data_IF_123051995222
#
_entry.id   IF_123051995222
#
_cell.length_a   1.000
_cell.length_b   1.000
_cell.length_c   1.000
_cell.angle_alpha   90.00
_cell.angle_beta   90.00
_cell.angle_gamma   90.00
#
_symmetry.space_group_name_H-M   'P 1'
#
loop_
_entity.id
_entity.type
_entity.pdbx_description
1 polymer ?
#
# COMPACT_ATOMS: atom_id res chain seq x y z
N UNK A 1 1.33 5.72 26.33
CA UNK A 1 -0.48 6.05 27.19
C UNK A 1 -0.69 7.39 26.12
N UNK A 2 -1.78 7.16 25.55
CA UNK A 2 -2.05 7.96 24.18
C UNK A 2 -1.94 9.38 25.43
N UNK A 3 -2.08 10.59 24.46
CA UNK A 3 -1.99 11.86 24.69
C UNK A 3 -3.45 12.68 24.89
N UNK A 4 -4.02 13.03 26.27
CA UNK A 4 -5.16 13.09 26.01
C UNK A 4 -5.11 15.29 25.60
N UNK A 5 -6.07 15.51 25.04
CA UNK A 5 -5.79 17.15 24.35
C UNK A 5 -7.26 17.56 25.02
N UNK A 6 -7.63 18.27 25.63
CA UNK A 6 -8.94 19.34 25.94
C UNK A 6 -8.87 20.51 25.00
N UNK A 7 -10.03 20.27 23.43
CA UNK A 7 -9.63 21.78 23.10
C UNK A 7 -11.36 22.67 23.07
N UNK A 8 -11.76 22.16 24.44
CA UNK A 8 -13.02 23.35 25.05
C UNK A 8 -12.12 24.39 25.85
N UNK A 9 -13.11 25.65 25.05
CA UNK A 9 -12.34 26.82 25.45
C UNK A 9 -10.98 27.33 24.80
N UNK A 10 -10.78 26.55 24.07
CA UNK A 10 -9.35 26.82 23.42
C UNK A 10 -9.09 27.04 22.04
N UNK A 11 -7.98 28.35 22.27
CA UNK A 11 -7.88 29.08 20.31
C UNK A 11 -6.73 28.15 19.98
N UNK A 12 -5.97 26.96 20.62
CA UNK A 12 -5.01 26.21 20.26
C UNK A 12 -5.66 25.61 18.31
N UNK A 13 -4.63 25.62 17.57
CA UNK A 13 -5.04 24.98 16.34
C UNK A 13 -4.88 23.79 16.41
N UNK A 14 -5.48 23.25 15.79
CA UNK A 14 -6.09 21.68 15.86
C UNK A 14 -5.03 20.86 15.30
N UNK A 15 -4.46 21.63 14.45
CA UNK A 15 -3.03 21.13 13.31
C UNK A 15 -1.81 21.38 13.85
N UNK A 16 -1.45 21.80 14.85
CA UNK A 16 -0.74 22.05 15.73
C UNK A 16 -0.56 21.10 17.13
N UNK A 17 -2.01 20.93 17.75
CA UNK A 17 -2.35 20.23 18.69
C UNK A 17 -2.42 18.37 18.68
N UNK A 18 -2.15 17.92 16.89
CA UNK A 18 -2.40 16.98 16.46
C UNK A 18 -1.30 16.95 15.15
N UNK A 19 -0.14 17.51 15.19
CA UNK A 19 0.32 16.89 14.19
C UNK A 19 0.45 15.59 12.81
N UNK A 20 0.91 16.05 11.79
CA UNK A 20 0.65 14.72 11.31
C UNK A 20 1.89 14.03 11.75
N UNK A 21 2.51 12.77 11.60
CA UNK A 21 4.17 12.19 11.81
C UNK A 21 5.13 12.98 10.64
N UNK A 22 5.82 13.38 10.76
CA UNK A 22 7.00 13.93 10.08
C UNK A 22 7.50 12.75 9.34
N UNK A 23 7.25 12.38 7.84
CA UNK A 23 8.49 12.01 7.12
C UNK A 23 9.26 12.35 6.30
N UNK A 24 10.74 12.06 7.22
CA UNK A 24 11.93 12.51 6.35
C UNK A 24 12.21 12.35 4.98
N UNK A 25 11.05 12.77 3.90
CA UNK A 25 11.07 12.35 2.35
C UNK A 25 12.70 12.79 1.96
N UNK A 26 13.41 13.53 1.94
CA UNK A 26 14.50 13.90 1.81
C UNK A 26 15.71 13.42 2.27
N UNK A 27 15.64 12.73 3.59
CA UNK A 27 16.54 12.06 3.79
C UNK A 27 16.83 10.98 3.44
N UNK A 28 15.59 9.78 2.58
CA UNK A 28 14.98 9.24 1.86
C UNK A 28 14.81 9.44 0.54
N UNK A 29 15.24 10.38 0.20
CA UNK A 29 15.83 10.42 -1.40
C UNK A 29 16.57 10.61 -1.73
N UNK A 30 17.61 11.19 -0.44
CA UNK A 30 19.06 10.90 -0.91
C UNK A 30 19.84 9.84 -0.61
N UNK A 31 19.02 8.88 0.01
CA UNK A 31 19.71 7.18 0.33
C UNK A 31 18.89 6.50 -1.25
N UNK A 32 18.02 6.92 -1.74
CA UNK A 32 17.38 6.18 -2.84
C UNK A 32 17.76 6.38 -4.37
N UNK A 33 18.70 7.75 -4.22
CA UNK A 33 19.30 8.29 -5.66
C UNK A 33 20.44 7.64 -6.04
N UNK A 34 21.59 6.67 -5.36
CA UNK A 34 21.75 5.88 -5.93
C UNK A 34 21.45 4.96 -6.46
N UNK A 35 20.64 4.20 -5.67
CA UNK A 35 18.91 3.03 -6.12
C UNK A 35 18.88 3.38 -7.67
N UNK A 36 18.28 4.23 -8.00
CA UNK A 36 17.40 4.78 -8.95
C UNK A 36 18.24 4.63 -9.87
N UNK A 37 19.63 5.34 -9.96
CA UNK A 37 20.69 5.55 -10.77
C UNK A 37 21.26 4.35 -11.48
N UNK A 38 21.58 3.50 -10.75
CA UNK A 38 22.20 2.21 -11.10
C UNK A 38 21.03 1.18 -11.39
N UNK A 39 19.69 1.40 -11.15
CA UNK A 39 18.89 0.53 -11.95
C UNK A 39 18.40 1.17 -13.25
N UNK A 40 18.95 2.62 -13.65
CA UNK A 40 18.30 3.03 -15.17
C UNK A 40 19.84 2.57 -15.92
N UNK A 41 21.02 3.13 -15.47
CA UNK A 41 22.37 2.48 -16.24
C UNK A 41 23.03 0.77 -16.19
N UNK A 42 22.40 -0.07 -15.72
CA UNK A 42 22.52 -1.27 -15.22
C UNK A 42 21.60 -2.28 -15.20
N UNK A 43 20.12 -1.63 -15.01
CA UNK A 43 18.91 -2.76 -15.51
C UNK A 43 18.98 -3.80 -14.87
N UNK A 44 18.44 -5.18 -14.99
CA UNK A 44 18.15 -5.93 -14.03
C UNK A 44 19.54 -6.15 -13.23
N UNK A 45 20.84 -6.40 -13.13
CA UNK A 45 21.61 -6.99 -12.30
C UNK A 45 21.66 -5.85 -11.30
N UNK A 46 21.42 -4.27 -11.63
CA UNK A 46 21.17 -3.20 -10.19
C UNK A 46 19.40 -4.05 -9.41
N UNK A 47 18.71 -4.22 -10.00
CA UNK A 47 17.73 -4.58 -9.09
C UNK A 47 18.27 -6.26 -8.03
N UNK A 48 18.91 -6.86 -9.06
CA UNK A 48 19.02 -8.04 -8.40
C UNK A 48 19.84 -7.62 -7.12
N UNK A 49 21.46 -6.72 -7.34
CA UNK A 49 22.21 -6.69 -6.31
C UNK A 49 21.18 -5.85 -5.23
N UNK A 50 20.38 -4.70 -5.52
CA UNK A 50 19.54 -3.95 -4.35
C UNK A 50 18.63 -4.78 -3.41
N UNK A 51 18.15 -6.28 -4.50
CA UNK A 51 17.38 -7.24 -3.65
C UNK A 51 18.03 -7.60 -2.67
N UNK A 52 19.18 -8.63 -2.99
CA UNK A 52 20.28 -9.35 -2.62
C UNK A 52 20.43 -8.55 -0.92
N UNK A 53 20.90 -7.50 -0.71
CA UNK A 53 21.17 -5.91 -0.28
C UNK A 53 20.21 -5.63 0.88
N UNK A 54 19.25 -5.02 0.18
CA UNK A 54 17.75 -4.53 1.42
C UNK A 54 17.01 -5.98 1.59
N UNK A 55 16.62 -6.98 1.19
CA UNK A 55 15.68 -7.95 1.14
C UNK A 55 16.29 -9.16 1.81
N UNK A 56 18.02 -9.35 1.60
CA UNK A 56 18.35 -10.16 2.20
C UNK A 56 18.67 -11.48 1.44
N UNK A 57 17.94 -11.50 0.39
CA UNK A 57 18.20 -12.65 -0.53
C UNK A 57 18.22 -12.24 -2.06
N UNK A 58 18.92 -12.78 -3.01
CA UNK A 58 18.75 -12.72 -4.33
C UNK A 58 17.78 -13.52 -4.83
N UNK A 59 16.55 -13.08 -5.58
CA UNK A 59 15.81 -14.42 -6.25
C UNK A 59 16.23 -14.91 -7.29
N UNK A 60 15.73 -16.25 -7.72
CA UNK A 60 16.13 -17.10 -8.61
C UNK A 60 16.16 -16.17 -10.12
N UNK A 61 14.82 -15.53 -10.19
CA UNK A 61 14.89 -14.85 -11.21
C UNK A 61 13.93 -13.86 -10.94
N UNK A 62 14.37 -12.80 -11.68
CA UNK A 62 13.34 -11.23 -11.22
C UNK A 62 11.46 -11.48 -12.11
N UNK A 63 11.08 -12.33 -12.92
CA UNK A 63 9.97 -12.61 -13.05
C UNK A 63 9.75 -13.64 -12.72
N UNK A 64 8.44 -14.26 -11.29
CA UNK A 64 8.06 -15.42 -10.95
C UNK A 64 7.48 -16.26 -12.14
N UNK A 65 8.40 -17.14 -12.44
CA UNK A 65 7.91 -18.45 -13.18
C UNK A 65 6.13 -18.53 -12.73
N UNK A 66 5.20 -18.93 -14.19
CA UNK A 66 4.03 -19.33 -14.02
C UNK A 66 3.43 -20.33 -13.33
N UNK A 67 4.33 -21.40 -12.91
CA UNK A 67 4.13 -22.76 -11.80
C UNK A 67 3.95 -22.28 -10.80
N UNK A 68 5.28 -21.09 -10.12
CA UNK A 68 5.08 -20.64 -9.03
C UNK A 68 3.66 -20.21 -8.46
N UNK A 69 3.31 -19.22 -9.18
CA UNK A 69 1.97 -18.36 -8.90
C UNK A 69 0.88 -19.45 -8.79
N UNK A 70 0.72 -21.03 -10.05
CA UNK A 70 -0.64 -21.30 -9.88
C UNK A 70 0.20 -22.36 -8.58
N UNK A 71 0.88 -22.78 -8.24
CA UNK A 71 1.12 -23.88 -7.08
C UNK A 71 0.93 -23.29 -5.91
N UNK A 72 1.10 -21.84 -5.97
CA UNK A 72 0.99 -20.77 -4.70
C UNK A 72 -0.99 -20.72 -4.75
N UNK A 73 -1.44 -20.64 -5.64
CA UNK A 73 -3.29 -20.91 -5.76
C UNK A 73 -3.59 -22.01 -5.25
N UNK A 74 -3.03 -23.20 -5.94
CA UNK A 74 -3.93 -24.48 -5.52
C UNK A 74 -3.56 -24.67 -3.82
N UNK A 75 -2.40 -24.07 -3.55
CA UNK A 75 -1.68 -24.10 -1.65
C UNK A 75 -2.57 -23.14 -1.06
N UNK A 76 -3.43 -22.70 -1.35
CA UNK A 76 -4.22 -21.46 -0.73
C UNK A 76 -4.81 -22.16 0.43
N UNK A 77 -5.19 -22.61 2.11
CA UNK A 77 -6.12 -22.88 2.70
C UNK A 77 -7.16 -22.26 2.30
N UNK A 78 -7.96 -23.30 2.48
CA UNK A 78 -9.73 -23.13 1.55
C UNK A 78 -10.37 -21.97 2.43
N UNK A 79 -10.19 -21.74 3.66
CA UNK A 79 -10.63 -20.49 4.05
C UNK A 79 -10.05 -19.34 3.77
N UNK A 80 -9.01 -19.46 3.39
CA UNK A 80 -8.34 -18.02 3.33
C UNK A 80 -8.49 -17.69 1.62
N UNK A 81 -8.56 -18.63 0.87
CA UNK A 81 -8.65 -18.67 -0.30
C UNK A 81 -10.59 -18.43 -0.90
N UNK A 82 -11.42 -18.55 -0.13
CA UNK A 82 -13.04 -18.49 0.33
C UNK A 82 -12.94 -16.86 1.10
N UNK A 83 -11.81 -16.55 1.46
CA UNK A 83 -12.18 -14.91 2.38
C UNK A 83 -11.49 -13.91 0.77
N UNK A 84 -10.50 -14.49 0.18
CA UNK A 84 -9.93 -13.81 -1.11
C UNK A 84 -10.78 -13.26 -2.10
N UNK A 85 -12.14 -14.47 -2.55
CA UNK A 85 -12.75 -14.55 -3.39
C UNK A 85 -13.65 -13.56 -3.09
N UNK A 86 -14.05 -13.39 -1.77
CA UNK A 86 -15.33 -12.75 -1.28
C UNK A 86 -14.83 -11.13 -1.32
N UNK A 87 -13.79 -10.52 -0.63
CA UNK A 87 -13.05 -9.95 -1.00
C UNK A 87 -12.51 -8.91 -2.67
N UNK A 88 -12.46 -9.83 -3.49
CA UNK A 88 -12.29 -9.39 -5.30
C UNK A 88 -13.62 -9.28 -5.35
N UNK A 89 -14.62 -10.15 -5.28
CA UNK A 89 -16.08 -9.56 -4.96
C UNK A 89 -16.72 -8.41 -5.11
N UNK A 90 -16.67 -7.72 -3.68
CA UNK A 90 -16.75 -6.65 -2.83
C UNK A 90 -16.14 -5.43 -3.36
N UNK A 91 -14.82 -5.65 -3.50
CA UNK A 91 -14.16 -4.75 -4.19
C UNK A 91 -14.27 -4.13 -5.50
N UNK A 92 -14.70 -5.44 -6.33
CA UNK A 92 -15.38 -5.23 -8.00
C UNK A 92 -16.18 -4.46 -8.15
N UNK A 93 -17.41 -4.97 -7.32
CA UNK A 93 -19.30 -4.28 -6.96
C UNK A 93 -18.68 -2.99 -6.59
N UNK A 94 -17.95 -2.68 -5.79
CA UNK A 94 -17.92 -1.19 -5.26
C UNK A 94 -17.21 -0.01 -6.60
N UNK A 95 -15.61 -0.93 -7.14
CA UNK A 95 -16.09 -0.16 -8.26
C UNK A 95 -16.13 -0.17 -9.81
N UNK A 96 -17.20 -0.89 -10.21
CA UNK A 96 -17.99 -1.03 -10.88
C UNK A 96 -18.93 0.24 -11.10
N UNK A 97 -19.49 0.27 -9.82
CA UNK A 97 -20.56 1.65 -9.72
C UNK A 97 -19.69 3.11 -9.93
N UNK A 98 -18.19 3.06 -9.52
CA UNK A 98 -17.72 4.45 -9.78
C UNK A 98 -17.69 4.26 -11.37
N UNK A 99 -17.46 3.46 -12.38
CA UNK A 99 -17.24 3.74 -13.34
C UNK A 99 -17.53 4.97 -14.13
N UNK A 100 -17.03 5.69 -14.67
CA UNK A 100 -17.20 7.21 -15.24
C UNK A 100 -17.40 6.62 -16.73
N UNK A 101 -18.90 7.05 -17.54
CA UNK A 101 -18.71 7.05 -18.78
C UNK A 101 -19.01 8.52 -19.43
N UNK A 102 -18.47 8.13 -20.93
CA UNK A 102 -17.98 9.20 -22.13
C UNK A 102 -19.32 10.18 -21.97
N UNK A 103 -19.19 11.39 -21.91
CA UNK A 103 -19.85 12.79 -21.93
C UNK A 103 -19.68 13.69 -22.68
N UNK A 104 -20.78 13.64 -23.78
CA UNK A 104 -21.17 14.63 -25.21
C UNK A 104 -22.09 15.77 -24.61
N UNK A 105 -21.87 17.23 -24.51
CA UNK A 105 -22.46 18.84 -24.20
C UNK A 105 -22.50 19.09 -25.74
N UNK A 106 -23.96 19.50 -25.69
CA UNK A 106 -23.76 20.41 -26.98
C UNK A 106 -23.62 21.88 -26.58
N UNK A 107 -22.52 22.61 -26.79
CA UNK A 107 -22.50 23.74 -26.51
C UNK A 107 -23.20 24.76 -27.02
N UNK A 108 -23.13 24.75 -28.43
CA UNK A 108 -24.00 25.34 -29.16
C UNK A 108 -24.74 24.81 -30.45
N UNK A 109 -25.40 25.37 -31.04
CA UNK A 109 -26.02 24.39 -32.15
C UNK A 109 -24.75 23.95 -33.54
N UNK A 110 -24.79 22.85 -33.89
CA UNK A 110 -24.02 22.19 -34.29
C UNK A 110 -22.50 21.91 -33.90
N UNK A 111 -22.09 22.65 -32.70
CA UNK A 111 -20.85 22.70 -32.16
C UNK A 111 -20.86 21.68 -30.87
N UNK A 112 -20.17 20.74 -30.52
CA UNK A 112 -19.99 19.86 -29.26
C UNK A 112 -18.75 19.05 -28.94
N UNK A 113 -18.65 19.17 -27.59
CA UNK A 113 -17.91 19.08 -26.40
C UNK A 113 -17.77 17.42 -26.27
N UNK A 114 -16.81 16.39 -26.43
CA UNK A 114 -16.88 15.25 -25.45
C UNK A 114 -15.42 14.66 -24.43
N UNK A 115 -16.22 14.63 -23.46
CA UNK A 115 -15.06 14.24 -22.52
C UNK A 115 -15.31 12.89 -22.59
N UNK A 116 -13.87 12.07 -22.93
CA UNK A 116 -13.88 10.19 -23.10
C UNK A 116 -12.81 10.34 -21.50
N UNK A 117 -13.34 8.69 -20.75
CA UNK A 117 -12.87 8.24 -20.09
C UNK A 117 -11.71 7.24 -20.44
N UNK A 118 -10.23 7.43 -21.10
CA UNK A 118 -9.49 5.97 -21.67
C UNK A 118 -8.79 5.70 -20.24
N UNK A 119 -8.56 4.23 -20.35
CA UNK A 119 -7.81 3.73 -19.25
C UNK A 119 -5.80 3.80 -20.01
N UNK A 120 -5.48 4.23 -18.62
CA UNK A 120 -3.65 4.11 -18.93
C UNK A 120 -3.21 2.60 -19.74
N UNK A 121 -2.62 2.22 -20.83
CA UNK A 121 -2.13 1.05 -21.22
C UNK A 121 -1.53 0.45 -20.65
N UNK A 122 -0.61 0.41 -19.39
CA UNK A 122 -0.36 -0.37 -18.61
C UNK A 122 0.47 0.29 -17.32
N UNK A 123 -0.06 -0.59 -16.17
CA UNK A 123 0.02 -0.19 -14.92
C UNK A 123 0.80 -0.52 -14.21
N UNK A 124 1.80 0.15 -13.55
CA UNK A 124 2.57 -1.26 -12.58
C UNK A 124 2.11 -0.85 -10.90
N UNK A 125 1.83 -2.39 -10.30
CA UNK A 125 1.22 -2.39 -9.16
C UNK A 125 2.17 -3.09 -7.90
N UNK A 126 2.72 -2.31 -7.07
CA UNK A 126 3.40 -2.05 -6.18
C UNK A 126 3.29 -3.07 -4.77
N UNK A 127 2.70 -3.99 -4.12
CA UNK A 127 2.49 -4.84 -3.35
C UNK A 127 3.89 -5.04 -2.16
N UNK A 128 3.72 -4.39 -0.98
CA UNK A 128 4.36 -4.53 0.43
C UNK A 128 4.44 -5.92 0.23
N UNK A 129 5.97 -6.21 0.52
CA UNK A 129 5.82 -7.54 1.67
C UNK A 129 6.96 -7.43 2.86
N UNK A 130 7.22 -8.43 3.20
CA UNK A 130 8.91 -8.95 3.89
C UNK A 130 7.98 -8.86 5.62
N UNK A 131 7.95 -7.76 6.40
CA UNK A 131 7.45 -7.84 7.86
C UNK A 131 6.07 -8.18 7.90
N UNK A 132 4.83 -7.59 7.14
CA UNK A 132 3.83 -8.57 6.83
C UNK A 132 3.28 -8.41 5.32
N UNK A 133 2.76 -9.61 5.79
CA UNK A 133 2.10 -9.79 4.35
C UNK A 133 0.07 -9.59 4.12
N UNK A 134 0.27 -8.55 2.64
CA UNK A 134 -1.00 -7.66 2.48
C UNK A 134 -1.63 -8.48 1.31
N UNK A 135 -2.53 -10.00 0.98
CA UNK A 135 -2.80 -9.79 -0.71
C UNK A 135 -3.91 -9.26 -0.55
N UNK A 136 -4.62 -8.46 0.36
CA UNK A 136 -6.06 -7.37 0.04
C UNK A 136 -4.67 -6.00 -0.54
N UNK A 137 -3.55 -5.74 -0.40
CA UNK A 137 -3.01 -5.09 -1.49
C UNK A 137 -3.05 -5.26 -2.71
N UNK A 138 -2.84 -6.58 -3.41
CA UNK A 138 -3.28 -7.08 -4.29
C UNK A 138 -4.61 -6.97 -4.96
N UNK A 139 -5.46 -7.02 -4.18
CA UNK A 139 -7.09 -7.06 -4.80
C UNK A 139 -7.05 -5.26 -4.85
N UNK A 140 -6.73 -4.59 -3.84
CA UNK A 140 -7.15 -3.55 -3.67
C UNK A 140 -6.31 -2.35 -5.14
N UNK A 141 -5.59 -3.08 -5.87
CA UNK A 141 -4.65 -2.73 -7.11
C UNK A 141 -5.30 -3.19 -8.03
N UNK A 142 -5.11 -4.43 -8.24
CA UNK A 142 -5.12 -4.76 -9.25
C UNK A 142 -7.04 -4.93 -9.55
N UNK A 143 -7.94 -4.87 -9.17
CA UNK A 143 -9.50 -4.80 -9.61
C UNK A 143 -9.64 -3.48 -9.99
N UNK A 144 -9.13 -2.45 -9.61
CA UNK A 144 -9.55 -0.86 -9.98
C UNK A 144 -9.11 -0.93 -11.20
N UNK A 145 -7.76 -1.41 -11.70
CA UNK A 145 -7.37 -1.46 -12.73
C UNK A 145 -7.86 -2.75 -13.93
N UNK A 146 -8.28 -3.52 -13.74
CA UNK A 146 -9.45 -4.07 -14.33
C UNK A 146 -10.78 -3.22 -14.68
N UNK A 147 -11.18 -3.05 -14.04
CA UNK A 147 -12.38 -2.55 -13.83
C UNK A 147 -12.43 -0.92 -14.91
N UNK A 148 -11.51 -0.34 -14.41
CA UNK A 148 -10.98 0.62 -15.75
C UNK A 148 -11.08 0.31 -16.91
N UNK A 149 -10.01 -1.17 -17.32
CA UNK A 149 -10.01 -1.22 -18.68
C UNK A 149 -8.75 -1.46 -18.83
N UNK A 150 -8.00 -1.65 -18.03
CA UNK A 150 -6.29 -1.35 -17.97
C UNK A 150 -5.93 -2.32 -19.06
N UNK A 151 -5.34 -2.11 -20.25
CA UNK A 151 -5.16 -3.31 -20.99
C UNK A 151 -3.80 -4.17 -20.61
N UNK A 152 -2.76 -3.71 -19.79
CA UNK A 152 -1.65 -4.41 -19.41
C UNK A 152 -1.47 -3.88 -18.06
N UNK A 153 -1.06 -4.60 -17.35
CA UNK A 153 -0.63 -4.73 -15.98
C UNK A 153 0.34 -5.79 -15.01
N UNK A 154 1.22 -5.21 -14.47
CA UNK A 154 2.07 -6.33 -13.94
C UNK A 154 2.24 -5.89 -12.24
N UNK A 155 2.36 -6.73 -11.48
CA UNK A 155 2.41 -6.62 -9.87
C UNK A 155 4.20 -7.16 -9.85
N UNK A 156 4.55 -6.03 -8.75
CA UNK A 156 5.96 -6.29 -7.60
C UNK A 156 6.02 -6.45 -6.51
N UNK A 157 6.41 -6.99 -6.06
CA UNK A 157 6.59 -8.02 -4.54
C UNK A 157 7.89 -8.11 -4.37
N UNK A 158 8.34 -7.58 -3.25
CA UNK A 158 9.42 -7.84 -2.18
C UNK A 158 10.26 -9.84 -2.59
N UNK A 159 11.54 -9.98 -2.92
CA UNK A 159 11.54 -11.45 -2.49
C UNK A 159 11.57 -11.70 -0.98
N UNK A 160 11.28 -13.41 -0.49
CA UNK A 160 11.09 -13.18 0.75
C UNK A 160 12.14 -14.35 0.54
N UNK A 161 13.36 -14.58 1.77
CA UNK A 161 14.47 -15.78 2.08
C UNK A 161 12.98 -17.00 2.39
N UNK A 162 11.94 -16.94 3.34
CA UNK A 162 11.77 -18.50 4.11
C UNK A 162 10.65 -19.24 2.42
N UNK A 163 10.72 -18.00 1.19
CA UNK A 163 10.10 -18.66 0.60
C UNK A 163 10.39 -19.08 -0.95
N UNK A 164 12.48 -19.16 -0.37
CA UNK A 164 12.98 -19.33 -1.83
C UNK A 164 13.42 -18.31 -2.68
N UNK A 165 13.37 -16.94 -2.39
CA UNK A 165 13.45 -15.58 -2.95
C UNK A 165 12.10 -15.46 -4.03
N UNK A 166 10.83 -15.65 -3.60
CA UNK A 166 9.62 -15.36 -4.52
C UNK A 166 8.90 -15.01 -3.45
N UNK A 167 7.97 -13.86 -3.63
CA UNK A 167 7.09 -13.18 -3.09
C UNK A 167 5.71 -14.45 -2.74
N UNK A 168 5.85 -13.74 -1.34
CA UNK A 168 4.95 -14.63 -0.22
C UNK A 168 3.35 -15.47 -0.31
N UNK A 169 3.24 -17.02 -0.61
CA UNK A 169 2.77 -17.60 -1.17
C UNK A 169 1.25 -17.19 -1.24
N UNK A 170 0.49 -16.24 -0.47
CA UNK A 170 -0.76 -15.63 -0.38
C UNK A 170 -0.79 -14.59 -1.06
N UNK A 171 0.74 -13.60 -1.44
CA UNK A 171 -0.07 -12.82 -2.32
C UNK A 171 -0.03 -13.43 -3.59
N UNK A 172 1.32 -14.50 -4.06
CA UNK A 172 1.08 -14.71 -5.83
C UNK A 172 -0.34 -15.83 -6.09
N UNK A 173 -1.50 -16.65 -4.62
CA UNK A 173 -2.31 -16.78 -4.81
C UNK A 173 -3.24 -15.79 -4.90
N UNK A 174 -3.55 -15.13 -4.83
CA UNK A 174 -3.93 -13.76 -4.65
C UNK A 174 -3.64 -13.04 -6.19
N UNK A 175 -2.89 -13.12 -6.61
CA UNK A 175 -2.56 -12.55 -8.27
C UNK A 175 -3.08 -13.68 -8.86
N UNK A 176 -2.71 -14.77 -8.74
CA UNK A 176 -3.51 -16.54 -9.51
C UNK A 176 -4.95 -16.19 -9.62
N UNK A 177 -5.86 -16.06 -8.51
CA UNK A 177 -7.22 -15.52 -8.37
C UNK A 177 -7.57 -14.07 -8.97
N UNK A 178 -7.08 -13.62 -9.55
CA UNK A 178 -7.31 -12.13 -10.40
C UNK A 178 -6.80 -12.24 -11.42
N UNK A 179 -6.08 -13.70 -12.26
CA UNK A 179 -5.90 -13.75 -13.29
C UNK A 179 -4.47 -12.79 -14.16
N UNK A 180 -3.45 -12.63 -12.70
CA UNK A 180 -2.26 -11.60 -12.84
C UNK A 180 -1.27 -13.10 -13.43
N UNK A 181 -0.03 -12.69 -14.34
CA UNK A 181 0.56 -13.70 -14.94
C UNK A 181 1.90 -13.06 -14.96
N UNK A 182 2.03 -11.67 -14.74
CA UNK A 182 3.28 -10.62 -15.03
C UNK A 182 3.35 -10.52 -13.20
N UNK A 183 3.91 -11.36 -13.19
CA UNK A 183 4.47 -10.44 -11.50
C UNK A 183 5.99 -10.96 -10.95
N UNK A 184 6.68 -10.15 -11.24
CA UNK A 184 7.86 -9.67 -10.28
C UNK A 184 7.89 -9.71 -8.97
N UNK A 185 9.62 -10.74 -8.52
CA UNK A 185 9.70 -10.45 -7.27
C UNK A 185 10.91 -9.64 -7.29
N UNK A 186 10.45 -8.41 -6.32
CA UNK A 186 11.53 -7.29 -6.66
C UNK A 186 10.38 -6.30 -5.56
N UNK A 187 11.42 -5.56 -4.44
CA UNK A 187 10.70 -4.60 -3.71
C UNK A 187 11.44 -3.02 -3.62
N UNK A 188 10.66 -2.87 -2.44
CA UNK A 188 11.77 -0.90 -2.72
C UNK A 188 11.49 -0.08 -3.68
N UNK A 189 12.45 0.84 -3.39
CA UNK A 189 13.14 1.62 -4.56
C UNK A 189 13.15 1.24 -6.06
N UNK A 190 13.57 0.32 -6.18
CA UNK A 190 14.31 -0.26 -7.47
C UNK A 190 13.09 -1.30 -8.19
N UNK A 191 11.88 -1.72 -7.44
CA UNK A 191 11.01 -1.95 -8.10
C UNK A 191 10.52 -0.87 -8.53
N UNK A 192 10.23 0.64 -8.75
CA UNK A 192 9.20 1.19 -8.99
C UNK A 192 10.51 1.86 -10.34
N UNK A 193 12.09 1.90 -9.67
CA UNK A 193 12.56 2.28 -10.72
C UNK A 193 12.78 1.42 -12.14
N UNK A 194 12.86 -0.13 -11.88
CA UNK A 194 12.51 -1.09 -12.78
C UNK A 194 11.03 -1.09 -13.55
N UNK A 195 10.13 -0.49 -12.88
CA UNK A 195 8.71 -0.28 -13.88
C UNK A 195 8.64 1.36 -14.11
N UNK A 196 9.13 2.29 -13.93
CA UNK A 196 9.51 2.92 -15.10
C UNK A 196 10.70 2.77 -15.77
N UNK A 197 11.62 2.64 -15.52
CA UNK A 197 12.65 2.02 -16.91
C UNK A 197 12.68 1.08 -18.06
N UNK A 198 11.83 -0.06 -17.39
CA UNK A 198 11.72 -0.82 -17.77
C UNK A 198 13.33 -1.56 -17.69
N UNK A 199 13.05 -2.94 -17.92
CA UNK A 199 14.33 -3.56 -18.00
C UNK A 199 14.55 -4.95 -18.49
N UNK A 200 15.57 -5.42 -19.50
CA UNK A 200 15.99 -6.54 -19.86
C UNK A 200 16.21 -7.62 -18.82
N UNK A 201 15.84 -8.90 -19.08
CA UNK A 201 15.99 -9.83 -17.77
C UNK A 201 17.04 -10.62 -18.61
N UNK A 202 17.81 -11.06 -17.18
CA UNK A 202 19.10 -11.83 -17.66
C UNK A 202 18.65 -13.66 -18.76
N UNK A 203 17.37 -13.96 -17.99
CA UNK A 203 17.25 -15.10 -18.75
C UNK A 203 16.18 -14.68 -20.24
N UNK A 204 16.32 -14.10 -20.74
CA UNK A 204 15.47 -13.09 -21.29
C UNK A 204 13.97 -12.88 -21.80
N UNK A 205 13.74 -12.00 -22.33
CA UNK A 205 12.53 -11.28 -22.26
C UNK A 205 12.91 -9.93 -21.59
N UNK A 206 11.52 -9.08 -21.37
CA UNK A 206 11.97 -7.38 -20.94
C UNK A 206 10.87 -7.53 -19.74
N UNK A 207 11.02 -6.73 -18.65
CA UNK A 207 10.21 -6.13 -18.02
C UNK A 207 9.35 -4.37 -18.91
N UNK A 208 8.43 -4.69 -19.13
CA UNK A 208 8.32 -3.40 -20.29
C UNK A 208 8.11 -1.51 -18.98
N UNK A 209 8.08 -1.13 -19.49
CA UNK A 209 7.85 -0.25 -18.31
C UNK A 209 6.57 0.56 -18.17
N UNK A 210 5.93 1.20 -17.70
CA UNK A 210 4.57 1.20 -16.92
C UNK A 210 4.46 2.83 -17.26
N UNK A 211 2.86 3.08 -17.52
CA UNK A 211 2.71 4.77 -17.48
C UNK A 211 2.47 5.33 -16.36
N UNK A 212 1.83 4.44 -15.57
CA UNK A 212 1.57 4.73 -13.71
C UNK A 212 1.70 3.16 -12.84
N UNK A 213 2.38 4.03 -11.69
CA UNK A 213 2.47 3.20 -10.56
C UNK A 213 1.78 3.25 -9.92
N UNK A 214 0.92 2.81 -9.39
CA UNK A 214 0.15 2.47 -7.48
C UNK A 214 0.58 1.57 -6.46
N UNK A 215 -0.35 1.74 -5.75
CA UNK A 215 0.03 0.81 -4.27
C UNK A 215 0.86 1.99 -3.40
N UNK A 216 0.65 0.99 -2.31
CA UNK A 216 0.70 2.14 -1.20
C UNK A 216 2.72 1.13 -0.77
N UNK A 217 3.61 1.97 0.04
CA UNK A 217 4.46 1.39 0.45
C UNK A 217 5.49 1.99 1.35
N UNK A 218 6.85 1.99 1.89
CA UNK A 218 7.86 2.66 2.99
C UNK A 218 7.66 4.01 2.22
N UNK A 219 8.62 4.55 3.19
CA UNK A 219 9.06 6.00 2.69
C UNK A 219 10.01 5.53 1.74
N UNK A 220 10.70 4.79 1.03
CA UNK A 220 11.74 4.75 0.00
C UNK A 220 11.03 4.60 -1.00
N UNK A 221 9.70 3.77 -0.89
CA UNK A 221 9.41 3.68 -2.23
C UNK A 221 8.11 4.69 -2.43
N UNK A 222 7.93 5.41 -1.58
CA UNK A 222 7.21 6.76 -1.98
C UNK A 222 8.06 7.54 -2.39
N UNK A 223 9.50 8.19 -2.06
CA UNK A 223 10.27 8.44 -2.22
C UNK A 223 10.60 8.47 -3.86
N UNK A 224 10.69 6.82 -4.52
CA UNK A 224 10.85 6.94 -5.31
C UNK A 224 9.78 7.08 -6.70
N UNK A 225 8.50 7.39 -6.35
CA UNK A 225 7.90 7.25 -6.70
C UNK A 225 7.52 8.78 -6.95
N UNK A 226 7.66 9.40 -6.03
CA UNK A 226 8.05 11.08 -6.59
C UNK A 226 9.28 11.43 -7.16
N UNK A 227 10.54 10.83 -6.55
CA UNK A 227 11.54 11.06 -7.65
C UNK A 227 11.14 11.13 -8.94
N UNK A 228 10.57 9.63 -9.65
CA UNK A 228 10.08 9.37 -11.11
C UNK A 228 9.25 9.94 -11.65
N UNK A 229 8.45 10.79 -10.72
CA UNK A 229 7.23 11.72 -11.31
C UNK A 229 7.75 12.44 -12.41
N UNK A 230 7.06 12.34 -13.29
CA UNK A 230 7.25 12.71 -15.02
C UNK A 230 8.06 11.99 -15.96
N UNK A 231 8.55 10.62 -15.01
CA UNK A 231 8.79 9.59 -16.24
C UNK A 231 7.80 8.67 -16.29
N UNK A 232 7.13 8.61 -14.91
CA UNK A 232 6.34 8.01 -14.76
C UNK A 232 4.73 8.63 -14.10
N UNK A 233 3.28 8.42 -14.25
CA UNK A 233 2.77 8.69 -13.10
C UNK A 233 2.87 8.14 -12.03
N UNK A 234 1.74 8.67 -10.81
CA UNK A 234 1.77 7.90 -9.43
C UNK A 234 0.48 8.25 -9.09
N UNK A 235 -0.41 7.56 -8.47
CA UNK A 235 -1.37 7.48 -7.69
C UNK A 235 -1.19 8.72 -6.70
N UNK A 236 -0.79 8.40 -5.61
CA UNK A 236 -0.34 9.37 -4.39
C UNK A 236 1.03 9.11 -3.51
N UNK A 237 1.47 10.25 -3.07
CA UNK A 237 2.66 9.87 -1.82
C UNK A 237 1.63 9.54 -0.51
N UNK A 238 1.81 8.11 -0.47
CA UNK A 238 1.19 7.58 0.69
C UNK A 238 2.21 8.09 2.03
N UNK A 239 1.74 8.60 2.68
CA UNK A 239 1.98 8.87 4.25
C UNK A 239 1.54 7.79 5.03
N UNK A 240 2.46 7.81 6.90
CA UNK A 240 1.87 7.00 7.47
C UNK A 240 0.35 7.02 7.89
N UNK A 241 0.29 5.31 7.67
CA UNK A 241 -1.30 4.87 7.90
C UNK A 241 -2.16 5.17 9.18
N UNK A 242 -3.65 6.48 9.19
CA UNK A 242 -3.73 7.34 9.79
C UNK A 242 -5.36 6.58 10.23
N UNK A 243 -6.12 7.01 11.59
CA UNK A 243 -7.31 6.47 11.92
C UNK A 243 -7.99 7.78 12.91
N UNK A 244 -8.62 8.32 12.56
CA UNK A 244 -9.83 8.84 13.34
C UNK A 244 -10.79 8.76 13.79
N UNK A 245 -11.24 8.49 14.61
CA UNK A 245 -12.61 8.06 15.57
C UNK A 245 -13.26 9.00 16.03
N UNK A 246 -14.67 9.40 15.43
CA UNK A 246 -15.34 10.44 16.48
C UNK A 246 -16.37 9.61 16.81
N UNK A 247 -16.51 9.83 18.63
CA UNK A 247 -17.06 8.75 19.09
C UNK A 247 -18.31 9.79 20.09
N UNK A 248 -19.43 9.70 20.57
CA UNK A 248 -20.07 9.94 22.24
C UNK A 248 -20.18 8.85 23.04
N UNK A 249 -21.02 9.07 23.82
CA UNK A 249 -21.10 8.42 25.28
C UNK A 249 -21.66 6.98 24.92
N UNK A 250 -22.56 7.03 24.03
CA UNK A 250 -22.95 6.15 23.62
C UNK A 250 -22.03 4.74 23.03
N UNK A 251 -21.01 5.41 22.69
CA UNK A 251 -19.92 3.79 22.00
C UNK A 251 -19.61 3.22 23.17
N UNK A 252 -19.20 1.60 22.79
CA UNK A 252 -18.68 0.67 23.17
C UNK A 252 -17.22 1.28 23.32
N UNK A 253 -16.74 1.51 24.82
CA UNK A 253 -14.75 1.86 24.80
C UNK A 253 -14.20 0.50 24.42
N UNK A 254 -14.61 -0.74 24.40
CA UNK A 254 -13.95 -2.01 23.60
C UNK A 254 -13.51 -1.61 22.61
N UNK A 255 -14.76 -1.54 21.35
CA UNK A 255 -14.54 -1.64 19.64
C UNK A 255 -13.58 -0.27 19.76
N UNK A 256 -13.77 0.90 20.44
CA UNK A 256 -13.32 2.17 20.22
C UNK A 256 -11.58 1.94 20.45
N UNK A 257 -11.75 1.39 21.25
CA UNK A 257 -10.08 0.83 21.66
C UNK A 257 -9.54 -0.21 20.33
N UNK A 258 -10.12 -0.96 20.22
CA UNK A 258 -9.82 -1.98 19.06
C UNK A 258 -9.34 -1.27 17.71
N UNK A 259 -10.53 -0.10 17.45
CA UNK A 259 -10.29 0.43 16.02
C UNK A 259 -9.09 0.78 16.45
N UNK A 260 -8.66 1.95 17.39
CA UNK A 260 -7.16 2.71 17.70
C UNK A 260 -6.01 1.47 17.28
N UNK A 261 -6.15 0.33 17.91
CA UNK A 261 -5.24 -0.26 17.84
C UNK A 261 -4.91 -1.12 16.69
N UNK A 262 -5.81 -1.36 15.80
CA UNK A 262 -5.82 -2.11 14.55
C UNK A 262 -5.25 -0.71 13.57
N UNK A 263 -4.91 0.47 13.50
CA UNK A 263 -4.28 1.17 12.84
C UNK A 263 -2.75 0.99 13.79
N UNK A 264 -2.49 1.28 14.55
CA UNK A 264 -1.45 1.35 15.73
C UNK A 264 -0.19 -0.07 15.67
N UNK A 265 -0.97 -1.12 14.99
CA UNK A 265 -0.21 -2.52 14.95
C UNK A 265 0.20 -1.80 13.68
N UNK A 266 0.17 -1.43 12.61
CA UNK A 266 0.32 -1.78 11.00
C UNK A 266 1.81 -0.34 10.98
N UNK A 267 2.29 0.12 11.63
CA UNK A 267 3.85 1.00 11.77
C UNK A 267 3.65 1.66 13.04
N UNK A 268 5.19 2.22 13.36
CA UNK A 268 5.60 3.10 14.46
C UNK A 268 5.70 4.57 14.17
N UNK A 269 5.18 5.11 13.15
CA UNK A 269 4.38 6.11 12.39
C UNK A 269 2.93 6.25 12.63
N UNK A 270 2.31 5.88 12.53
CA UNK A 270 0.39 5.24 12.45
C UNK A 270 0.23 6.17 13.62
N UNK A 271 -0.76 6.93 13.41
CA UNK A 271 -1.23 7.44 14.06
C UNK A 271 -2.72 6.63 14.19
N UNK A 272 -3.49 7.19 15.42
CA UNK A 272 -4.45 6.96 16.01
C UNK A 272 -5.06 8.15 16.49
N UNK A 273 -6.11 8.22 16.78
CA UNK A 273 -7.10 9.59 17.62
C UNK A 273 -8.30 8.97 17.79
N UNK A 274 -8.73 9.50 19.09
CA UNK A 274 -10.10 9.70 19.30
C UNK A 274 -10.63 11.25 19.93
N UNK A 275 -11.54 11.51 18.74
CA UNK A 275 -12.38 12.54 19.22
C UNK A 275 -13.78 12.07 19.82
N UNK A 276 -13.86 12.66 20.86
CA UNK A 276 -15.03 12.92 21.96
C UNK A 276 -15.38 14.06 22.53
N UNK A 277 -16.37 14.10 22.92
CA UNK A 277 -17.48 14.97 24.01
C UNK A 277 -17.34 14.23 24.93
N UNK A 278 -17.25 12.84 25.74
CA UNK A 278 -17.18 12.22 26.76
C UNK A 278 -16.07 12.63 27.38
N UNK A 279 -15.70 12.62 28.51
CA UNK A 279 -14.73 12.77 29.55
C UNK A 279 -14.85 10.97 29.57
N UNK A 280 -15.90 10.29 30.31
CA UNK A 280 -15.80 9.17 30.88
C UNK A 280 -15.89 8.17 29.90
N UNK A 281 -16.15 8.40 28.38
CA UNK A 281 -15.87 7.71 27.40
C UNK A 281 -14.51 7.45 27.36
N UNK A 282 -13.49 8.97 26.88
CA UNK A 282 -12.01 8.85 26.91
C UNK A 282 -11.23 8.11 28.24
N UNK A 283 -11.83 8.38 29.62
CA UNK A 283 -11.24 7.29 30.44
C UNK A 283 -11.29 5.96 30.29
N UNK A 284 -12.83 5.20 29.61
CA UNK A 284 -12.94 4.21 29.80
C UNK A 284 -11.78 2.97 28.57
N UNK A 285 -11.92 3.88 27.18
CA UNK A 285 -10.92 4.06 26.10
C UNK A 285 -9.84 3.76 26.55
N UNK A 286 -8.93 4.66 27.52
CA UNK A 286 -7.69 4.70 27.85
C UNK A 286 -7.26 3.21 29.29
N UNK A 287 -8.16 3.02 29.37
CA UNK A 287 -7.67 1.64 30.33
C UNK A 287 -8.20 0.13 29.39
N UNK A 288 -9.02 0.47 28.31
CA UNK A 288 -9.34 -0.57 27.51
C UNK A 288 -7.78 -0.37 26.61
N UNK A 289 -7.17 0.79 26.06
CA UNK A 289 -6.23 0.30 25.72
C UNK A 289 -4.91 -0.19 25.75
N UNK A 290 -4.91 -0.04 27.35
CA UNK A 290 -3.59 -0.79 28.54
C UNK A 290 -4.24 -2.23 28.47
N UNK A 291 -5.46 -2.69 28.55
CA UNK A 291 -5.44 -3.62 28.50
C UNK A 291 -5.72 -4.63 26.71
N UNK A 292 -6.10 -4.33 25.72
CA UNK A 292 -5.91 -5.00 24.98
C UNK A 292 -4.29 -4.77 24.21
N UNK A 293 -3.77 -3.69 24.38
CA UNK A 293 -2.19 -3.78 24.36
C UNK A 293 -1.62 -5.13 24.87
N UNK A 294 -2.02 -5.17 25.71
CA UNK A 294 -0.52 -6.04 26.71
C UNK A 294 -1.03 -7.49 25.84
N UNK A 295 -2.14 -8.00 25.42
CA UNK A 295 -2.67 -8.93 24.48
C UNK A 295 -2.82 -9.18 23.07
N UNK A 296 -1.59 -7.93 22.64
CA UNK A 296 -1.55 -8.59 21.00
C UNK A 296 -0.17 -8.85 20.83
N UNK A 297 -0.09 -9.24 19.86
CA UNK A 297 1.59 -9.73 19.53
C UNK A 297 2.26 -8.68 19.09
N UNK A 298 1.99 -7.26 18.73
CA UNK A 298 2.77 -6.32 18.38
C UNK A 298 2.89 -5.32 19.50
N UNK A 299 2.90 -5.28 20.77
CA UNK A 299 3.26 -4.24 21.96
C UNK A 299 3.81 -3.64 21.69
N UNK A 300 5.04 -3.57 21.12
CA UNK A 300 5.83 -2.65 21.08
C UNK A 300 5.89 -1.32 19.94
N UNK A 301 5.58 -2.10 19.14
CA UNK A 301 4.91 -1.44 17.59
C UNK A 301 3.51 -0.30 18.36
N UNK A 302 2.80 -1.18 18.62
CA UNK A 302 1.68 -0.28 19.30
C UNK A 302 1.82 0.47 20.23
N UNK A 303 2.44 0.02 21.34
CA UNK A 303 2.84 1.12 22.16
C UNK A 303 3.53 2.16 21.72
N UNK A 304 4.45 2.06 20.78
CA UNK A 304 5.44 3.59 20.13
C UNK A 304 4.49 4.17 19.20
N UNK A 305 3.37 3.63 18.46
CA UNK A 305 2.70 4.49 17.76
C UNK A 305 1.49 5.23 18.21
N UNK A 306 0.94 4.53 19.34
CA UNK A 306 -0.17 5.29 20.39
C UNK A 306 0.68 6.43 21.79
N UNK A 307 2.55 6.22 21.57
CA UNK A 307 3.13 7.36 22.25
C UNK A 307 3.51 8.37 21.80
N UNK A 308 3.02 8.54 19.93
CA UNK A 308 3.36 9.26 19.21
C UNK A 308 2.97 10.34 19.11
N UNK A 309 3.55 11.47 18.70
CA UNK A 309 2.86 12.74 18.64
C UNK A 309 1.29 13.18 17.55
N UNK A 310 1.24 12.01 17.30
CA UNK A 310 0.46 12.45 16.04
C UNK A 310 -0.59 11.93 16.86
N UNK A 311 -0.55 10.63 17.63
CA UNK A 311 -1.75 9.75 18.57
C UNK A 311 -2.64 10.71 19.52
N UNK A 312 -3.57 10.73 19.93
CA UNK A 312 -4.17 11.54 20.92
C UNK A 312 -5.75 10.80 21.20
#
# INVERSE_FOLDING_TARGET
MIRRIDLRGSSIDPRVAVPRAAMDVADAADRIAPILREVREEGAEAVLRWSEQLDGVRPPALRVPAEQIANAEAGLEPAVRAALLEAIDRTKRAHLDQRRTDTTSVVVAGGTVTERWIPVERVGLYVPGGRAVYPSSVIMNVVPAQVAGVSSLVVVSPPQRDFGGWPHPTILGACALLGVDEVYSVGGAQAIAMLAYGVDLPAGGRCEPVDLVTGPGNIYVTAAKRALRGVIGIDSEAGPTEIAILADDTADPRHVAADLLSQAEHDVLAAAVLVTPSVELADAVALEVVRQVANTKHVERITEALSGVQSA
#
